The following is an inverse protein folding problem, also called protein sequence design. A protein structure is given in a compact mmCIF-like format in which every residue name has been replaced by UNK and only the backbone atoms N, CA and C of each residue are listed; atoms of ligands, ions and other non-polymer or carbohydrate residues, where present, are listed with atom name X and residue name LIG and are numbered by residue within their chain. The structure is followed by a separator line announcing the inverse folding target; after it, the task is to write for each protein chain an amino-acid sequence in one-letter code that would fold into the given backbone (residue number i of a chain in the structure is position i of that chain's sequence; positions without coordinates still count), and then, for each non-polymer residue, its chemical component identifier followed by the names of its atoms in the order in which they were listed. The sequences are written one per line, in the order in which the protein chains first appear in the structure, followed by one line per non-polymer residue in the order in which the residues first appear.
data_IF_413318342869
#
_entry.id   IF_413318342869
#
_cell.length_a   1.000
_cell.length_b   1.000
_cell.length_c   1.000
_cell.angle_alpha   90.00
_cell.angle_beta   90.00
_cell.angle_gamma   90.00
#
_symmetry.space_group_name_H-M   'P 1'
#
loop_
_entity.id
_entity.type
_entity.pdbx_description
1 polymer ?
#
# COMPACT_ATOMS: atom_id res chain seq x y z
N UNK A 1 4.71 -1.27 14.92
CA UNK A 1 4.35 -0.93 13.67
C UNK A 1 5.31 -2.12 12.86
N UNK A 2 6.77 -2.17 12.83
CA UNK A 2 8.00 -2.65 12.00
C UNK A 2 8.00 -3.87 11.82
N UNK A 3 7.31 -4.72 12.56
CA UNK A 3 7.53 -6.41 12.74
C UNK A 3 6.41 -7.24 11.42
N UNK A 4 4.89 -6.24 11.66
CA UNK A 4 3.94 -6.36 10.86
C UNK A 4 4.23 -6.82 9.63
N UNK A 5 5.20 -5.73 8.79
CA UNK A 5 5.53 -5.69 7.22
C UNK A 5 7.01 -6.25 7.30
N UNK A 6 7.84 -6.28 8.34
CA UNK A 6 8.83 -6.75 8.29
C UNK A 6 8.68 -8.91 7.96
N UNK A 7 7.79 -9.28 8.58
CA UNK A 7 8.14 -10.74 8.48
C UNK A 7 7.50 -11.13 7.46
N UNK A 8 6.30 -10.72 6.71
CA UNK A 8 6.11 -11.08 5.57
C UNK A 8 7.34 -11.15 4.17
N UNK A 9 8.20 -9.51 4.98
CA UNK A 9 8.71 -9.20 3.53
C UNK A 9 10.15 -10.54 3.95
N UNK A 10 10.52 -10.68 5.12
CA UNK A 10 11.38 -12.25 5.80
C UNK A 10 10.61 -13.19 4.78
N UNK A 11 9.73 -13.78 4.64
CA UNK A 11 9.23 -14.79 4.56
C UNK A 11 9.28 -15.25 2.93
N UNK A 12 9.30 -13.83 2.39
CA UNK A 12 9.96 -14.04 0.81
C UNK A 12 11.30 -13.79 0.66
N UNK A 13 12.36 -13.94 1.45
CA UNK A 13 13.48 -14.06 1.30
C UNK A 13 14.19 -12.16 1.57
N UNK A 14 13.02 -11.41 1.12
CA UNK A 14 13.86 -9.54 1.11
C UNK A 14 14.30 -9.52 2.84
N UNK A 15 15.24 -8.53 2.55
CA UNK A 15 15.55 -8.20 3.64
C UNK A 15 14.59 -6.30 4.12
N UNK A 16 13.92 -6.47 5.45
CA UNK A 16 13.47 -5.22 5.33
C UNK A 16 13.91 -4.25 6.16
N UNK A 17 13.98 -3.14 5.92
CA UNK A 17 14.55 -1.71 6.28
C UNK A 17 13.81 -0.57 6.90
N UNK A 18 13.69 -0.20 8.04
CA UNK A 18 12.88 1.09 8.35
C UNK A 18 13.55 1.77 8.48
N UNK A 19 13.30 3.02 7.04
CA UNK A 19 13.34 3.85 7.27
C UNK A 19 12.63 4.73 8.19
N UNK A 20 13.13 6.41 9.06
CA UNK A 20 13.20 6.89 9.86
C UNK A 20 12.62 8.22 8.90
N UNK A 21 11.92 9.25 9.42
CA UNK A 21 11.19 10.69 8.48
C UNK A 21 12.43 11.17 8.61
N UNK A 22 13.17 11.31 7.52
CA UNK A 22 14.29 12.28 7.25
C UNK A 22 13.98 13.51 6.74
N UNK A 23 14.63 14.18 6.59
CA UNK A 23 14.64 15.87 5.68
C UNK A 23 14.93 15.08 4.40
N UNK A 24 15.55 14.78 4.03
CA UNK A 24 16.17 14.20 2.62
C UNK A 24 15.66 12.68 2.60
N UNK A 25 14.61 12.02 1.96
CA UNK A 25 14.31 11.10 1.47
C UNK A 25 15.50 10.10 0.53
N UNK A 26 15.93 11.04 -0.64
CA UNK A 26 16.79 10.50 -1.80
C UNK A 26 18.23 9.97 -1.32
N UNK A 27 18.58 10.30 0.12
CA UNK A 27 19.58 9.63 0.16
C UNK A 27 19.42 8.10 1.28
N UNK A 28 18.21 7.95 1.41
CA UNK A 28 17.76 6.58 1.96
C UNK A 28 17.38 5.54 0.61
N UNK A 29 17.19 6.25 -0.53
CA UNK A 29 17.17 5.38 -1.65
C UNK A 29 18.03 4.26 -2.15
N UNK A 30 19.22 5.24 -2.02
CA UNK A 30 20.68 4.66 -2.35
C UNK A 30 20.52 3.07 -1.84
N UNK A 31 20.13 2.78 -0.63
CA UNK A 31 20.05 1.60 -0.17
C UNK A 31 19.34 0.43 -0.11
N UNK A 32 18.13 1.37 -1.10
CA UNK A 32 17.07 0.36 -1.22
C UNK A 32 16.56 -0.18 -2.23
N UNK A 33 16.14 -1.44 -2.41
CA UNK A 33 16.28 -2.05 -3.78
C UNK A 33 14.67 -2.25 -4.28
N UNK A 34 13.36 -1.13 -3.51
CA UNK A 34 12.10 -1.22 -3.27
C UNK A 34 11.70 -0.37 -2.22
N UNK A 35 10.43 0.22 -1.98
CA UNK A 35 9.66 0.85 -1.06
C UNK A 35 8.64 0.47 -1.04
N UNK A 36 8.33 0.06 0.26
CA UNK A 36 6.86 -0.08 0.82
C UNK A 36 6.35 1.33 1.71
N UNK A 37 5.35 1.04 1.30
CA UNK A 37 4.84 2.52 2.07
C UNK A 37 3.43 2.02 2.99
N UNK A 38 3.42 1.58 4.15
CA UNK A 38 2.06 1.17 5.48
C UNK A 38 1.48 1.93 5.31
N UNK A 39 0.36 1.71 6.23
CA UNK A 39 -0.86 2.27 6.75
C UNK A 39 -0.62 3.36 7.94
N UNK A 40 -1.79 4.08 8.21
CA UNK A 40 -1.43 5.25 9.02
C UNK A 40 -2.55 5.95 9.20
N UNK A 41 -2.79 7.17 10.14
CA UNK A 41 -3.34 7.95 9.54
C UNK A 41 -3.47 8.64 8.73
N UNK A 42 -4.65 9.61 8.33
CA UNK A 42 -4.97 9.95 7.05
C UNK A 42 -3.93 11.20 6.42
N UNK A 43 -3.96 11.38 5.11
CA UNK A 43 -3.17 12.13 4.59
C UNK A 43 -3.88 13.83 4.84
N UNK A 44 -2.94 14.88 4.83
CA UNK A 44 -3.32 16.28 4.85
C UNK A 44 -4.41 16.15 3.80
N UNK A 45 -6.05 16.73 3.45
CA UNK A 45 -6.33 17.11 2.61
C UNK A 45 -5.87 18.17 1.94
N UNK A 46 -5.03 18.69 2.20
CA UNK A 46 -4.17 20.15 1.70
C UNK A 46 -3.62 19.43 0.17
N UNK A 47 -3.09 18.24 0.24
CA UNK A 47 -2.40 17.43 -0.07
C UNK A 47 -2.52 17.03 -1.01
N UNK A 48 -4.08 17.27 -1.77
CA UNK A 48 -4.55 16.75 -2.59
C UNK A 48 -5.99 17.31 -3.64
N UNK A 49 -5.99 18.71 -2.64
CA UNK A 49 -6.80 19.67 -3.14
C UNK A 49 -8.63 19.25 -2.42
N UNK A 50 -8.08 18.39 -1.09
CA UNK A 50 -9.50 17.93 -0.20
C UNK A 50 -9.64 19.06 0.59
N UNK A 51 -11.21 18.90 1.50
CA UNK A 51 -11.90 19.66 2.36
C UNK A 51 -11.76 18.83 3.45
N UNK A 52 -11.13 19.31 4.79
CA UNK A 52 -11.54 18.88 6.19
C UNK A 52 -12.85 17.74 6.33
N UNK A 53 -12.80 16.80 6.71
CA UNK A 53 -14.03 15.57 7.06
C UNK A 53 -14.37 15.99 8.54
N UNK A 54 -15.29 15.54 9.04
CA UNK A 54 -14.94 14.84 10.61
C UNK A 54 -14.50 13.97 10.90
N UNK A 55 -14.99 12.50 9.93
CA UNK A 55 -14.38 11.49 10.07
C UNK A 55 -12.66 11.32 10.63
N UNK A 56 -12.29 12.29 9.16
CA UNK A 56 -10.53 12.53 9.45
C UNK A 56 -10.02 12.41 10.89
N UNK A 57 -9.18 11.38 10.84
CA UNK A 57 -7.82 11.37 11.50
C UNK A 57 -6.58 12.19 11.67
N UNK A 58 -6.48 12.36 13.09
CA UNK A 58 -4.64 13.74 12.80
C UNK A 58 -3.96 12.96 11.68
N UNK A 59 -3.95 13.70 10.97
CA UNK A 59 -2.61 13.46 9.70
C UNK A 59 -1.20 14.27 10.59
N UNK A 60 -0.31 13.30 9.92
CA UNK A 60 1.05 14.14 10.43
C UNK A 60 2.11 14.56 9.25
N UNK A 61 2.19 15.82 9.32
CA UNK A 61 3.06 16.45 8.31
C UNK A 61 4.42 16.39 8.27
N UNK A 62 5.47 15.78 9.20
CA UNK A 62 6.62 15.42 8.33
C UNK A 62 6.05 13.90 7.62
N UNK A 63 5.00 13.20 8.41
CA UNK A 63 5.33 12.26 7.39
C UNK A 63 4.89 12.39 6.36
N UNK A 64 3.47 12.86 5.89
CA UNK A 64 3.21 12.90 4.94
C UNK A 64 3.94 14.41 3.79
N UNK A 65 5.04 14.67 4.25
CA UNK A 65 6.17 15.06 3.25
C UNK A 65 7.19 14.43 3.24
N UNK A 66 7.75 13.26 3.95
CA UNK A 66 8.85 12.45 3.66
C UNK A 66 7.56 11.67 2.89
N UNK A 67 6.73 10.90 3.36
CA UNK A 67 6.41 9.57 2.27
C UNK A 67 6.02 10.28 1.21
N UNK A 68 5.48 11.06 0.45
CA UNK A 68 5.01 11.56 -0.75
C UNK A 68 5.91 11.76 -1.46
N UNK A 69 7.05 12.65 -0.91
CA UNK A 69 8.95 12.79 -1.63
C UNK A 69 9.29 11.51 -1.40
N UNK A 70 9.42 10.92 -0.53
CA UNK A 70 9.88 9.36 -1.37
C UNK A 70 9.07 8.54 -2.04
N UNK A 71 8.12 8.45 -2.22
CA UNK A 71 7.29 8.25 -3.38
C UNK A 71 7.56 8.31 -4.32
N UNK A 72 7.51 9.68 -4.77
CA UNK A 72 7.98 10.97 -5.93
C UNK A 72 9.44 10.29 -6.17
N UNK A 73 10.42 10.46 -5.36
CA UNK A 73 11.62 9.73 -6.21
C UNK A 73 11.50 8.25 -6.30
N UNK A 74 11.14 7.61 -5.61
CA UNK A 74 11.50 6.01 -6.35
C UNK A 74 10.38 5.99 -7.61
N UNK A 75 9.64 6.60 -7.38
CA UNK A 75 8.63 6.51 -8.90
C UNK A 75 9.91 6.87 -9.91
N UNK A 76 10.06 8.44 -9.80
CA UNK A 76 11.15 8.55 -10.61
C UNK A 76 12.21 7.93 -10.95
N UNK A 77 13.31 6.95 -10.27
CA UNK A 77 13.89 6.15 -9.88
C UNK A 77 13.83 4.88 -11.00
N UNK A 78 12.18 4.52 -11.16
CA UNK A 78 11.99 3.33 -11.65
C UNK A 78 12.14 2.07 -10.78
N UNK A 79 12.74 2.62 -9.43
CA UNK A 79 11.93 1.71 -8.17
C UNK A 79 10.41 0.61 -7.62
N UNK A 80 10.65 -0.55 -7.49
CA UNK A 80 9.07 -0.90 -7.24
C UNK A 80 9.02 -0.15 -5.69
N UNK A 81 7.03 -0.32 -5.76
CA UNK A 81 6.84 0.50 -5.28
C UNK A 81 5.76 -0.63 -4.56
N UNK A 82 5.22 -0.83 -3.57
CA UNK A 82 4.23 -1.75 -2.80
C UNK A 82 3.45 -0.52 -1.91
N UNK A 83 2.44 -0.28 -1.87
CA UNK A 83 1.41 0.87 -1.32
C UNK A 83 0.17 -0.12 -0.57
N UNK A 84 0.03 -0.18 1.35
CA UNK A 84 -0.77 -0.71 1.49
C UNK A 84 -1.81 0.08 2.21
N UNK A 85 -2.95 0.31 2.38
CA UNK A 85 -3.87 1.35 2.92
C UNK A 85 -3.35 2.60 2.45
N UNK A 86 -3.20 3.21 3.98
CA UNK A 86 -2.64 4.72 3.46
C UNK A 86 -1.77 4.47 2.29
N UNK A 87 -0.88 3.96 1.70
CA UNK A 87 0.42 4.09 1.25
C UNK A 87 -0.07 4.21 -0.50
N UNK A 88 -1.27 2.96 -0.79
CA UNK A 88 -2.13 2.85 -1.98
C UNK A 88 -2.69 4.24 -2.36
N UNK A 89 -3.36 5.04 -1.10
CA UNK A 89 -3.99 6.55 -1.15
C UNK A 89 -3.07 7.01 -1.38
N UNK A 90 -1.69 7.18 -0.94
CA UNK A 90 -0.39 8.39 -0.86
C UNK A 90 -0.16 7.70 -2.72
N UNK A 91 0.03 6.89 -3.21
CA UNK A 91 0.70 6.78 -4.66
C UNK A 91 -0.34 7.52 -5.85
N UNK A 92 -1.57 7.45 -4.98
CA UNK A 92 -2.91 8.06 -5.96
C UNK A 92 -2.61 9.70 -5.89
N UNK A 93 -2.31 10.26 -4.56
CA UNK A 93 -2.33 11.90 -4.54
C UNK A 93 -0.77 12.08 -5.55
N UNK A 94 0.19 11.11 -5.15
CA UNK A 94 1.62 11.46 -5.86
C UNK A 94 1.70 11.87 -7.44
N UNK A 95 0.70 10.75 -7.95
CA UNK A 95 0.02 11.25 -9.24
C UNK A 95 -0.98 11.86 -9.36
N UNK A 96 -1.34 12.68 -8.54
CA UNK A 96 -2.28 13.86 -8.74
C UNK A 96 -3.97 13.95 -8.59
N UNK A 97 -3.58 12.44 -8.16
CA UNK A 97 -5.41 12.09 -7.91
C UNK A 97 -5.77 12.86 -6.55
N UNK A 98 -6.83 12.43 -6.00
CA UNK A 98 -8.05 12.62 -5.39
C UNK A 98 -8.23 11.52 -4.32
N UNK A 99 -8.52 12.18 -3.00
CA UNK A 99 -8.93 10.97 -1.92
C UNK A 99 -10.39 11.13 -1.71
N UNK A 100 -11.44 10.40 -1.63
CA UNK A 100 -12.69 10.45 -0.64
C UNK A 100 -12.43 10.37 0.75
N UNK A 101 -12.71 11.42 1.63
CA UNK A 101 -12.77 11.58 2.92
C UNK A 101 -13.47 10.89 3.25
N UNK A 102 -14.89 10.24 3.15
CA UNK A 102 -15.35 8.93 3.85
C UNK A 102 -15.77 8.52 2.56
N UNK A 103 -15.81 6.95 2.88
CA UNK A 103 -16.37 5.83 1.72
C UNK A 103 -17.46 5.30 2.68
N UNK A 104 -18.37 5.69 3.76
CA UNK A 104 -19.29 5.25 4.25
C UNK A 104 -20.56 5.04 3.03
N UNK A 105 -20.93 3.64 3.19
CA UNK A 105 -21.52 2.34 4.31
C UNK A 105 -20.54 1.84 4.15
N UNK A 106 -19.42 1.55 2.99
CA UNK A 106 -18.37 0.71 3.01
C UNK A 106 -17.61 -0.14 4.18
N UNK A 107 -17.74 -1.04 4.32
CA UNK A 107 -17.35 -1.90 5.36
C UNK A 107 -16.06 -1.55 5.82
N UNK A 108 -15.63 -1.59 7.12
CA UNK A 108 -14.00 -0.80 7.79
C UNK A 108 -13.59 0.08 8.13
N UNK A 109 -14.98 1.05 8.40
CA UNK A 109 -14.54 1.82 9.35
C UNK A 109 -14.55 1.77 10.42
N UNK A 110 -14.39 0.24 11.54
CA UNK A 110 -15.35 0.07 12.87
C UNK A 110 -13.77 0.04 13.53
N UNK A 111 -12.93 1.47 14.13
CA UNK A 111 -11.74 1.17 14.64
C UNK A 111 -12.13 0.54 15.95
N UNK A 112 -12.88 0.57 16.45
CA UNK A 112 -13.37 -0.16 17.92
C UNK A 112 -12.85 -1.56 17.91
N UNK A 113 -13.70 -2.20 16.67
CA UNK A 113 -13.76 -3.55 16.36
C UNK A 113 -12.59 -3.99 15.90
N UNK A 114 -11.48 -3.09 15.24
CA UNK A 114 -9.83 -3.05 14.41
C UNK A 114 -9.45 -3.06 15.87
N UNK A 115 -9.32 -1.96 17.16
CA UNK A 115 -8.85 -2.32 18.15
C UNK A 115 -9.03 -3.49 18.74
N UNK A 116 -10.19 -4.07 19.09
CA UNK A 116 -10.14 -5.61 19.75
C UNK A 116 -9.36 -6.41 19.13
N UNK A 117 -9.52 -6.72 17.93
CA UNK A 117 -8.51 -7.44 17.06
C UNK A 117 -7.11 -7.45 17.30
N UNK A 118 -6.88 -6.00 16.67
CA UNK A 118 -5.20 -5.60 17.37
C UNK A 118 -4.91 -5.74 18.87
N UNK A 119 -5.78 -5.90 20.11
CA UNK A 119 -5.62 -6.11 21.27
C UNK A 119 -5.37 -7.72 21.74
N UNK A 120 -5.97 -8.61 20.65
CA UNK A 120 -6.19 -10.24 21.05
C UNK A 120 -5.16 -10.43 20.43
N UNK A 121 -4.79 -9.77 19.36
CA UNK A 121 -3.37 -10.23 18.71
C UNK A 121 -2.35 -10.12 19.16
N UNK A 122 -1.56 -9.31 20.14
CA UNK A 122 -0.97 -8.64 20.53
C UNK A 122 -0.79 -9.08 21.66
N UNK A 123 -2.32 -9.81 22.34
CA UNK A 123 -2.10 -10.78 23.70
C UNK A 123 -1.86 -12.36 23.52
N UNK A 124 -1.66 -12.71 22.41
CA UNK A 124 -2.22 -14.78 21.91
C UNK A 124 -3.49 -15.08 22.32
N UNK A 125 -4.43 -13.89 22.66
CA UNK A 125 -5.95 -14.13 22.06
C UNK A 125 -6.33 -14.55 21.04
N UNK A 126 -7.08 -15.29 20.67
CA UNK A 126 -8.02 -15.29 19.46
C UNK A 126 -8.90 -13.94 19.25
N UNK A 127 -8.42 -13.20 17.97
CA UNK A 127 -9.02 -12.03 17.70
C UNK A 127 -10.31 -12.66 17.27
N UNK A 128 -11.58 -11.42 17.65
CA UNK A 128 -12.80 -11.58 16.96
C UNK A 128 -12.38 -11.23 15.45
N UNK A 129 -13.70 -11.78 14.63
CA UNK A 129 -13.58 -11.77 13.26
C UNK A 129 -12.98 -10.91 12.89
N UNK A 130 -12.58 -10.53 11.60
CA UNK A 130 -12.38 -9.70 11.09
C UNK A 130 -13.39 -8.53 10.40
N UNK A 131 -13.33 -7.67 10.36
CA UNK A 131 -14.14 -6.60 9.34
C UNK A 131 -13.53 -6.95 7.91
N UNK A 132 -14.20 -6.81 6.89
CA UNK A 132 -14.15 -7.32 5.79
C UNK A 132 -14.88 -7.32 4.82
N UNK A 133 -14.81 -7.48 3.48
CA UNK A 133 -15.59 -7.98 1.95
C UNK A 133 -15.00 -8.59 1.03
N UNK A 134 -15.87 -9.55 0.08
CA UNK A 134 -15.51 -9.55 -1.08
C UNK A 134 -15.33 -8.31 -2.22
N UNK A 135 -14.04 -8.66 -3.20
CA UNK A 135 -13.91 -7.74 -3.93
C UNK A 135 -13.40 -8.61 -5.12
N UNK A 136 -13.35 -7.71 -6.39
CA UNK A 136 -13.41 -8.23 -7.98
C UNK A 136 -11.70 -7.74 -8.22
N UNK A 137 -10.85 -9.01 -8.70
CA UNK A 137 -9.24 -8.56 -9.39
C UNK A 137 -9.67 -8.78 -10.36
N UNK A 138 -9.33 -7.52 -11.52
CA UNK A 138 -9.26 -7.65 -12.77
C UNK A 138 -8.64 -8.56 -13.28
N UNK A 139 -8.95 -9.38 -14.73
CA UNK A 139 -7.52 -10.21 -14.98
C UNK A 139 -6.74 -9.76 -15.88
N UNK A 140 -5.37 -10.12 -15.56
CA UNK A 140 -4.35 -9.77 -16.74
C UNK A 140 -3.67 -8.46 -16.21
N UNK A 141 -4.02 -8.11 -14.70
CA UNK A 141 -3.24 -7.25 -13.49
C UNK A 141 -1.88 -7.64 -12.84
N UNK A 142 -1.37 -7.69 -13.07
CA UNK A 142 0.30 -7.59 -11.39
C UNK A 142 -0.79 -7.90 -10.39
N UNK A 143 -1.81 -7.47 -9.96
CA UNK A 143 -2.41 -8.00 -8.98
C UNK A 143 -2.73 -9.60 -8.99
N UNK A 144 -3.98 -9.35 -10.08
CA UNK A 144 -4.09 -10.97 -10.56
C UNK A 144 -3.22 -12.36 -10.59
N UNK A 145 -1.59 -11.86 -11.44
CA UNK A 145 -0.84 -12.65 -11.61
C UNK A 145 -0.69 -13.17 -10.17
N UNK A 146 -0.39 -12.61 -9.21
CA UNK A 146 0.15 -12.68 -7.62
C UNK A 146 -0.70 -12.97 -6.94
N UNK A 147 -2.10 -12.88 -6.54
CA UNK A 147 -3.38 -13.42 -5.44
C UNK A 147 -4.23 -14.38 -6.94
N UNK A 148 -4.15 -14.44 -8.04
CA UNK A 148 -5.54 -14.74 -9.25
C UNK A 148 -6.27 -14.08 -9.24
N UNK A 149 -7.16 -13.81 -10.37
CA UNK A 149 -8.38 -12.99 -10.12
C UNK A 149 -9.67 -13.64 -9.95
N UNK A 150 -10.59 -13.07 -10.40
CA UNK A 150 -12.09 -12.58 -9.90
C UNK A 150 -12.34 -12.71 -8.53
N UNK A 151 -13.62 -13.01 -7.90
CA UNK A 151 -13.72 -12.89 -6.00
C UNK A 151 -12.59 -13.25 -5.49
N UNK A 152 -12.67 -12.11 -4.44
CA UNK A 152 -11.30 -12.29 -3.22
C UNK A 152 -12.16 -11.78 -1.89
N UNK A 153 -12.39 -12.20 -0.74
CA UNK A 153 -12.35 -11.94 0.65
C UNK A 153 -10.99 -11.39 1.08
N UNK A 154 -10.91 -9.66 1.81
CA UNK A 154 -10.45 -9.14 2.50
C UNK A 154 -10.53 -8.24 3.77
N UNK A 155 -9.70 -8.23 4.65
CA UNK A 155 -10.07 -7.29 5.63
C UNK A 155 -10.36 -5.83 5.55
N UNK A 156 -10.95 -5.16 5.95
CA UNK A 156 -10.91 -3.51 5.79
C UNK A 156 -10.86 -2.96 7.03
N UNK A 157 -10.01 -1.72 7.21
CA UNK A 157 -9.68 -1.13 7.79
C UNK A 157 -9.61 0.24 7.63
N UNK A 158 -10.25 0.76 6.67
CA UNK A 158 -10.34 2.35 6.60
C UNK A 158 -11.62 2.90 6.39
N UNK A 159 -11.70 3.98 6.29
CA UNK A 159 -12.63 4.60 5.92
C UNK A 159 -12.52 6.11 4.83
N UNK A 160 -11.10 6.24 3.98
CA UNK A 160 -10.75 6.77 2.94
C UNK A 160 -10.86 5.75 1.87
N UNK A 161 -10.86 6.14 1.04
CA UNK A 161 -10.64 5.65 -0.43
C UNK A 161 -10.51 6.38 -1.80
N UNK A 162 -9.99 5.73 -2.46
CA UNK A 162 -9.63 6.65 -3.45
C UNK A 162 -10.28 7.54 -4.65
N UNK A 163 -10.78 8.61 -4.83
CA UNK A 163 -11.60 9.19 -5.44
C UNK A 163 -10.97 9.26 -6.89
N UNK A 164 -10.74 10.70 -7.27
CA UNK A 164 -10.20 10.95 -8.89
C UNK A 164 -8.71 10.38 -9.08
N UNK A 165 -8.35 9.29 -9.51
CA UNK A 165 -7.62 8.48 -10.45
C UNK A 165 -6.56 9.63 -11.39
N UNK A 166 -5.18 9.56 -10.02
CA UNK A 166 -3.62 10.38 -11.10
C UNK A 166 -3.35 10.01 -12.22
N UNK A 167 -2.51 10.55 -12.72
CA UNK A 167 -2.12 10.11 -14.03
C UNK A 167 -1.40 8.96 -14.01
N UNK A 168 -1.56 7.76 -15.24
CA UNK A 168 -0.84 6.76 -15.39
C UNK A 168 -1.55 5.62 -13.83
N UNK A 169 -2.30 6.11 -13.23
CA UNK A 169 -2.87 5.06 -11.95
C UNK A 169 -4.50 4.08 -12.82
N UNK A 170 -3.76 3.26 -12.80
CA UNK A 170 -5.24 1.93 -13.32
C UNK A 170 -6.15 1.31 -11.83
N UNK A 171 -6.96 1.42 -11.57
CA UNK A 171 -7.67 0.39 -10.59
C UNK A 171 -7.75 -1.04 -11.23
N UNK A 172 -7.44 -2.12 -10.53
CA UNK A 172 -7.43 -3.52 -11.00
C UNK A 172 -8.37 -4.36 -9.63
N UNK A 173 -8.88 -3.78 -8.74
CA UNK A 173 -9.58 -4.15 -7.86
C UNK A 173 -10.75 -3.60 -7.69
N UNK A 174 -12.05 -3.66 -6.92
CA UNK A 174 -12.97 -2.83 -6.68
C UNK A 174 -14.12 -3.81 -5.92
N UNK A 175 -14.42 -3.21 -4.51
CA UNK A 175 -15.52 -4.01 -3.79
C UNK A 175 -16.83 -3.88 -4.81
N UNK A 176 -17.83 -4.85 -3.92
CA UNK A 176 -19.44 -4.90 -4.71
C UNK A 176 -20.07 -3.35 -4.60
N UNK A 177 -19.60 -2.18 -3.59
CA UNK A 177 -20.16 -1.01 -3.95
C UNK A 177 -19.34 0.12 -4.74
N UNK A 178 -18.46 -0.51 -5.41
CA UNK A 178 -17.39 0.46 -6.44
C UNK A 178 -15.95 0.95 -5.69
N UNK A 179 -16.21 0.69 -4.33
CA UNK A 179 -14.78 1.53 -4.01
C UNK A 179 -13.60 0.90 -4.50
N UNK A 180 -12.55 1.48 -4.72
CA UNK A 180 -11.21 0.90 -5.15
C UNK A 180 -10.47 0.29 -4.37
N UNK A 181 -10.12 -0.57 -4.31
CA UNK A 181 -9.58 -1.64 -3.21
C UNK A 181 -7.77 -1.59 -4.00
N UNK A 182 -8.05 -1.73 -4.66
CA UNK A 182 -6.03 -1.79 -5.53
C UNK A 182 -6.18 -1.25 -7.11
N UNK A 183 -4.69 -0.47 -6.86
CA UNK A 183 -4.32 0.20 -8.44
C UNK A 183 -3.03 -0.25 -8.52
N UNK A 184 -2.54 0.03 -10.18
CA UNK A 184 -1.98 0.04 -10.39
C UNK A 184 -0.95 0.95 -11.05
N UNK A 185 0.56 1.04 -11.62
CA UNK A 185 0.69 2.07 -11.94
C UNK A 185 1.01 1.66 -13.68
N UNK A 186 0.42 2.48 -14.49
CA UNK A 186 1.02 2.05 -16.21
C UNK A 186 2.86 2.17 -16.20
N UNK A 187 2.54 1.57 -17.16
CA UNK A 187 4.59 1.57 -17.50
C UNK A 187 5.33 -0.08 -17.03
N UNK A 188 6.37 0.16 -17.38
CA UNK A 188 7.17 -1.18 -16.70
C UNK A 188 8.13 -1.16 -15.28
N UNK A 189 8.24 0.05 -14.62
CA UNK A 189 7.89 -0.20 -13.41
C UNK A 189 6.95 -0.89 -12.67
N UNK A 190 7.34 -1.91 -11.44
CA UNK A 190 6.38 -2.41 -10.51
C UNK A 190 5.70 -1.98 -9.73
N UNK A 191 4.63 -0.96 -9.68
CA UNK A 191 3.80 -0.62 -8.38
C UNK A 191 2.52 -0.79 -8.15
N UNK A 192 2.16 -1.72 -7.17
CA UNK A 192 0.78 -2.12 -6.69
C UNK A 192 0.67 -1.53 -5.45
N UNK A 193 -1.09 -0.70 -5.45
CA UNK A 193 -1.36 -0.28 -4.05
C UNK A 193 -2.61 -1.11 -3.95
N UNK A 194 -2.65 -1.64 -2.43
CA UNK A 194 -3.80 -2.25 -1.93
C UNK A 194 -4.18 -1.57 -0.80
N UNK A 195 -6.07 -1.60 -0.67
CA UNK A 195 -6.29 -0.76 0.19
C UNK A 195 -6.43 -1.49 1.57
N UNK A 196 -6.52 -2.90 1.46
CA UNK A 196 -6.96 -4.07 2.90
C UNK A 196 -5.12 -4.05 3.39
N UNK A 197 -5.16 -4.43 4.75
CA UNK A 197 -4.02 -4.29 5.69
C UNK A 197 -3.64 -6.16 4.93
N UNK A 198 -2.91 -6.05 4.16
CA UNK A 198 -2.25 -7.31 3.60
C UNK A 198 -1.05 -7.64 4.25
N UNK A 199 -0.27 -7.08 5.45
CA UNK A 199 0.16 -7.78 6.30
C UNK A 199 0.18 -8.68 7.01
N UNK A 200 -1.79 -8.20 7.34
CA UNK A 200 -2.27 -9.24 8.80
C UNK A 200 -2.99 -10.23 8.01
N UNK A 201 -3.42 -9.95 6.87
CA UNK A 201 -4.06 -11.16 5.87
C UNK A 201 -3.47 -12.21 5.74
N UNK A 202 -1.76 -12.66 5.30
CA UNK A 202 -0.77 -13.43 4.67
C UNK A 202 -1.25 -14.50 5.03
N UNK A 203 -1.23 -14.49 7.00
CA UNK A 203 -0.72 -15.72 7.69
C UNK A 203 -2.29 -16.73 7.40
N UNK A 204 -3.41 -16.09 7.52
CA UNK A 204 -4.87 -16.81 7.26
C UNK A 204 -5.30 -17.16 5.57
N UNK A 205 -4.40 -16.30 4.62
CA UNK A 205 -4.08 -16.67 3.11
C UNK A 205 -2.90 -16.54 2.41
N UNK A 206 -2.28 -17.79 2.62
CA UNK A 206 -1.01 -17.84 1.81
C UNK A 206 -1.17 -16.93 0.67
N UNK A 207 -2.12 -17.14 0.02
CA UNK A 207 -2.27 -16.35 -1.36
C UNK A 207 -1.36 -14.95 -0.97
N UNK A 208 -1.86 -14.44 -0.32
CA UNK A 208 -1.64 -12.82 0.14
C UNK A 208 -0.08 -12.49 -0.16
N UNK A 209 0.62 -13.79 0.36
CA UNK A 209 2.10 -13.60 0.31
C UNK A 209 2.22 -13.61 -1.26
N UNK A 210 1.96 -13.85 -2.52
CA UNK A 210 2.11 -13.63 -3.69
C UNK A 210 2.67 -12.23 -4.04
N UNK A 211 2.06 -11.43 -3.71
CA UNK A 211 1.91 -10.08 -3.65
C UNK A 211 3.54 -9.90 -2.95
N UNK A 212 4.01 -9.88 -2.19
CA UNK A 212 5.09 -9.87 -1.51
C UNK A 212 6.04 -10.21 -2.07
N UNK A 213 5.96 -11.67 -2.72
CA UNK A 213 7.08 -12.58 -3.62
C UNK A 213 7.05 -11.63 -4.93
N UNK A 214 5.78 -11.17 -5.39
CA UNK A 214 5.75 -10.36 -6.82
C UNK A 214 6.85 -9.32 -6.49
N UNK A 215 6.18 -8.71 -5.39
CA UNK A 215 7.64 -7.28 -4.96
C UNK A 215 8.92 -7.30 -4.72
N UNK A 216 9.06 -8.30 -4.04
CA UNK A 216 10.52 -8.65 -3.84
C UNK A 216 11.40 -9.25 -4.78
N UNK A 217 10.65 -9.86 -6.19
CA UNK A 217 11.03 -10.35 -7.00
C UNK A 217 11.18 -9.20 -8.20
N UNK A 218 10.55 -8.20 -7.92
CA UNK A 218 10.70 -6.94 -8.68
C UNK A 218 11.61 -6.45 -8.33
N UNK A 219 12.10 -6.13 -6.59
CA UNK A 219 12.87 -5.57 -6.06
C UNK A 219 14.41 -5.81 -6.65
N UNK A 220 14.77 -7.52 -6.75
CA UNK A 220 15.81 -7.91 -7.14
C UNK A 220 16.10 -7.58 -8.22
N UNK A 221 15.06 -7.58 -9.12
CA UNK A 221 15.19 -6.84 -10.67
C UNK A 221 15.60 -5.97 -11.11
N UNK A 222 15.39 -5.09 -10.00
CA UNK A 222 15.73 -3.47 -9.86
C UNK A 222 17.01 -3.28 -9.16
N UNK A 223 17.55 -3.78 -8.26
CA UNK A 223 19.03 -4.15 -8.02
C UNK A 223 20.00 -4.54 -9.18
N UNK A 224 19.27 -5.70 -9.70
CA UNK A 224 20.01 -6.04 -10.61
C UNK A 224 20.43 -5.14 -11.86
N UNK A 225 19.54 -4.41 -12.18
CA UNK A 225 19.65 -3.48 -13.22
C UNK A 225 20.73 -2.07 -12.72
N UNK A 226 20.36 -1.94 -11.69
CA UNK A 226 21.22 -0.79 -10.79
C UNK A 226 22.90 -1.10 -11.10
N UNK A 227 23.13 -2.48 -10.74
CA UNK A 227 24.43 -3.49 -10.55
C UNK A 227 25.28 -3.11 -12.11
N UNK A 228 24.62 -3.33 -13.05
CA UNK A 228 25.13 -3.25 -14.62
C UNK A 228 25.95 -2.10 -14.98
N UNK A 229 27.26 -2.27 -15.18
CA UNK A 229 28.01 -0.97 -15.71
C UNK A 229 27.31 -0.56 -16.57
N UNK A 230 26.81 0.87 -16.40
CA UNK A 230 26.47 1.53 -17.74
C UNK A 230 27.56 1.62 -18.90
N UNK A 231 27.30 0.49 -19.62
CA UNK A 231 27.74 0.76 -21.11
C UNK A 231 28.44 2.08 -21.47
N UNK A 232 29.82 2.35 -21.42
CA UNK A 232 30.83 3.41 -21.58
C UNK A 232 30.27 3.67 -22.98
N UNK A 233 29.81 4.76 -23.60
CA UNK A 233 29.44 5.34 -24.71
C UNK A 233 30.82 6.55 -25.35
#
# INVERSE_FOLDING_TARGET
MGLAYARPLEAVGALPLQLPFLSDPAALLGVADGVLLGFGSDIDPARYGGTSHPSMTPHSEPRDAFELELARLALAEGLPVLGICRGMQLLNVVRGGTLLADVAPHPGGDWERWALVRAAVLSGAEPPEHPGHSLSVKPGSRLAAALGSGERWVNSYHHQGVGRLGAGVEPVAWARDGVVEALELTGDTWVLGVQWELQESWRDDERMLGVFTAFAAAASRARARRQRPRAAV
#
